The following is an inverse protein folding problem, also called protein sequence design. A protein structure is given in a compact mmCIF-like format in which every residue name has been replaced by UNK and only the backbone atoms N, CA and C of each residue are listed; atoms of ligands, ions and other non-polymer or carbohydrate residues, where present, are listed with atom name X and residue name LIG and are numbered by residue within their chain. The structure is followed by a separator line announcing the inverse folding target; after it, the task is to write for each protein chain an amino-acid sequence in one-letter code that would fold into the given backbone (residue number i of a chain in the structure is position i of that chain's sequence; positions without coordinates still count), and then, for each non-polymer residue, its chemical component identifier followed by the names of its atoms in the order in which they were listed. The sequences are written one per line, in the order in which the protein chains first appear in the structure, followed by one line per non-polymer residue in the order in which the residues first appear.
data_IF_744936762222
#
_entry.id   IF_744936762222
#
_cell.length_a   1.000
_cell.length_b   1.000
_cell.length_c   1.000
_cell.angle_alpha   90.00
_cell.angle_beta   90.00
_cell.angle_gamma   90.00
#
_symmetry.space_group_name_H-M   'P 1'
#
loop_
_entity.id
_entity.type
_entity.pdbx_description
1 polymer ?
#
# COMPACT_ATOMS: atom_id res chain seq x y z
N UNK A 1 15.93 -12.01 -3.50
CA UNK A 1 15.02 -12.27 -4.22
C UNK A 1 13.81 -13.43 -3.85
N UNK A 2 14.72 -14.68 -3.24
CA UNK A 2 13.67 -15.47 -2.92
C UNK A 2 13.34 -15.57 -1.50
N UNK A 3 13.71 -15.09 -0.76
CA UNK A 3 13.05 -14.67 0.91
C UNK A 3 11.78 -14.39 0.69
N UNK A 4 11.37 -13.42 -0.04
CA UNK A 4 9.90 -12.52 -0.19
C UNK A 4 8.88 -13.90 -1.30
N UNK A 5 9.75 -14.48 -1.83
CA UNK A 5 8.92 -15.35 -2.83
C UNK A 5 9.10 -16.76 -2.06
N UNK A 6 9.37 -17.65 -1.09
CA UNK A 6 9.40 -18.27 -0.39
C UNK A 6 8.34 -18.04 0.73
N UNK A 7 8.01 -16.79 1.03
CA UNK A 7 7.63 -16.16 1.70
C UNK A 7 5.45 -16.40 1.84
N UNK A 8 5.32 -15.97 0.75
CA UNK A 8 3.96 -15.82 0.32
C UNK A 8 3.88 -16.54 -0.58
N UNK A 9 4.96 -17.42 -1.69
CA UNK A 9 4.27 -18.32 -2.44
C UNK A 9 5.05 -19.90 -2.12
N UNK A 10 5.65 -19.96 -1.01
CA UNK A 10 5.98 -21.09 0.12
C UNK A 10 5.09 -22.03 0.86
N UNK A 11 4.71 -23.49 0.25
CA UNK A 11 4.01 -24.20 0.34
C UNK A 11 3.79 -24.72 1.99
N UNK A 12 3.93 -23.31 3.04
CA UNK A 12 4.04 -23.96 4.29
C UNK A 12 2.53 -22.89 4.83
N UNK A 13 1.12 -23.77 5.06
CA UNK A 13 0.17 -23.07 5.61
C UNK A 13 0.08 -22.29 6.75
N UNK A 14 1.59 -22.94 7.98
CA UNK A 14 1.40 -22.08 9.55
C UNK A 14 2.18 -20.43 8.86
N UNK A 15 3.14 -20.41 8.24
CA UNK A 15 3.89 -19.31 7.55
C UNK A 15 2.83 -18.29 7.29
N UNK A 16 2.00 -18.85 5.90
CA UNK A 16 1.27 -18.23 5.54
C UNK A 16 0.17 -17.38 6.49
N UNK A 17 -0.38 -18.20 7.43
CA UNK A 17 -1.42 -17.92 8.43
C UNK A 17 -0.57 -17.19 9.85
N UNK A 18 0.48 -17.26 9.87
CA UNK A 18 0.94 -16.50 10.81
C UNK A 18 1.36 -15.25 9.90
N UNK A 19 1.44 -14.90 9.24
CA UNK A 19 2.18 -13.78 8.00
C UNK A 19 0.37 -12.83 8.15
N UNK A 20 -0.56 -13.85 7.57
CA UNK A 20 -2.17 -12.91 7.63
C UNK A 20 -2.81 -12.43 8.72
N UNK A 21 -2.07 -13.22 10.44
CA UNK A 21 -2.76 -13.13 11.29
C UNK A 21 -2.14 -11.37 11.58
N UNK A 22 -0.62 -11.25 11.46
CA UNK A 22 0.35 -9.98 11.86
C UNK A 22 -0.22 -9.07 10.77
N UNK A 23 -0.56 -9.64 9.74
CA UNK A 23 -0.30 -8.50 8.53
C UNK A 23 -2.23 -7.81 9.18
N UNK A 24 -3.08 -8.64 9.30
CA UNK A 24 -4.57 -8.11 9.93
C UNK A 24 -4.14 -7.20 11.69
N UNK A 25 -3.26 -7.68 12.42
CA UNK A 25 -3.55 -7.02 12.98
C UNK A 25 -2.78 -5.63 13.31
N UNK A 26 -1.73 -5.53 12.54
CA UNK A 26 -0.76 -4.24 12.14
C UNK A 26 -2.01 -3.32 11.50
N UNK A 27 -3.00 -4.13 10.28
CA UNK A 27 -3.52 -3.46 9.69
C UNK A 27 -4.65 -2.67 10.17
N UNK A 28 -5.38 -3.66 11.41
CA UNK A 28 -6.44 -3.16 12.21
C UNK A 28 -6.22 -1.61 12.82
N UNK A 29 -4.78 -1.57 13.63
CA UNK A 29 -3.82 -0.43 14.29
C UNK A 29 -3.76 0.53 13.55
N UNK A 30 -3.27 0.39 11.86
CA UNK A 30 -2.87 1.80 10.68
C UNK A 30 -4.43 2.19 10.01
N UNK A 31 -5.35 1.06 10.29
CA UNK A 31 -7.03 1.67 9.92
C UNK A 31 -7.44 2.57 11.05
N UNK A 32 -7.36 2.15 12.02
CA UNK A 32 -7.71 2.96 13.24
C UNK A 32 -6.64 4.43 13.62
N UNK A 33 -5.74 4.07 13.15
CA UNK A 33 -4.90 5.82 13.19
C UNK A 33 -5.30 6.51 12.10
N UNK A 34 -5.66 6.18 10.47
CA UNK A 34 -6.21 6.65 9.73
C UNK A 34 -7.72 7.50 9.87
N UNK A 35 -8.27 6.76 10.82
CA UNK A 35 -9.50 7.52 11.22
C UNK A 35 -9.22 8.22 12.15
N UNK A 36 -8.31 8.17 13.08
CA UNK A 36 -8.08 9.44 14.17
C UNK A 36 -7.61 10.58 13.20
N UNK A 37 -6.67 10.25 12.11
CA UNK A 37 -6.22 11.22 11.71
C UNK A 37 -7.16 11.91 10.33
N UNK A 38 -7.95 11.27 9.94
CA UNK A 38 -9.82 12.11 9.61
C UNK A 38 -10.61 12.52 10.39
N UNK A 39 -10.55 11.78 11.65
CA UNK A 39 -11.32 12.84 12.60
C UNK A 39 -10.84 14.61 13.05
N UNK A 40 -9.31 14.13 13.23
CA UNK A 40 -8.57 15.22 13.59
C UNK A 40 -8.29 16.78 12.08
N UNK A 41 -9.10 16.00 10.71
CA UNK A 41 -9.41 16.60 9.75
C UNK A 41 -7.96 16.52 8.59
N UNK A 42 -6.69 16.25 9.60
CA UNK A 42 -5.68 15.89 8.34
C UNK A 42 -6.03 15.39 6.92
N UNK A 43 -7.02 14.27 7.16
CA UNK A 43 -7.46 13.63 5.88
C UNK A 43 -9.17 13.93 5.57
N UNK A 44 -9.37 14.52 4.18
CA UNK A 44 -10.49 14.65 3.61
C UNK A 44 -11.70 13.97 4.28
N UNK A 45 -12.96 14.35 5.08
CA UNK A 45 -14.03 13.93 5.35
C UNK A 45 -14.80 12.75 4.42
N UNK A 46 -14.39 13.05 3.32
CA UNK A 46 -15.30 11.91 2.35
C UNK A 46 -14.10 10.64 2.18
N UNK A 47 -12.85 10.57 2.67
CA UNK A 47 -11.88 9.67 1.70
C UNK A 47 -12.42 7.79 3.01
N UNK A 48 -12.52 6.89 2.28
CA UNK A 48 -12.47 5.93 3.25
C UNK A 48 -11.20 5.30 3.66
N UNK A 49 -10.74 5.27 4.49
CA UNK A 49 -9.43 4.72 4.83
C UNK A 49 -9.00 2.98 4.63
N UNK A 50 -10.18 2.42 4.52
CA UNK A 50 -10.36 0.99 4.07
C UNK A 50 -9.78 1.45 2.19
N UNK A 51 -9.85 2.16 1.59
CA UNK A 51 -9.56 1.95 -0.44
C UNK A 51 -8.12 2.62 0.29
N UNK A 52 -7.18 2.96 1.12
CA UNK A 52 -6.05 3.41 1.33
C UNK A 52 -5.13 2.28 1.50
N UNK A 53 -5.71 1.40 2.48
CA UNK A 53 -5.46 -0.10 2.64
C UNK A 53 -5.53 -0.92 1.70
N UNK A 54 -6.42 -0.84 0.93
CA UNK A 54 -6.57 -2.33 -0.29
C UNK A 54 -5.73 -1.74 -1.24
N UNK A 55 -5.49 -0.26 -1.48
CA UNK A 55 -4.82 0.17 -2.32
C UNK A 55 -3.30 -0.14 -2.21
N UNK A 56 -2.53 -0.23 -1.10
CA UNK A 56 -1.82 -0.44 -0.18
C UNK A 56 -0.80 -1.47 -0.51
N UNK A 57 -1.71 -2.82 -0.49
CA UNK A 57 -1.74 -4.11 -0.58
C UNK A 57 -1.59 -4.65 -2.32
N UNK A 58 -2.01 -3.86 -3.09
CA UNK A 58 -2.10 -4.14 -4.30
C UNK A 58 -0.70 -3.26 -5.00
N UNK A 59 -0.23 -2.25 -4.40
CA UNK A 59 0.88 -1.53 -4.74
C UNK A 59 2.04 -2.74 -5.16
N UNK A 60 2.23 -3.97 -4.16
CA UNK A 60 2.95 -5.08 -4.18
C UNK A 60 2.84 -5.73 -5.63
N UNK A 61 1.21 -6.07 -6.04
CA UNK A 61 1.14 -6.32 -7.37
C UNK A 61 1.80 -5.18 -8.49
N UNK A 62 1.82 -4.66 -8.00
CA UNK A 62 2.16 -3.12 -9.56
C UNK A 62 3.53 -3.13 -9.86
N UNK A 63 4.18 -3.25 -8.47
CA UNK A 63 5.86 -3.66 -8.42
C UNK A 63 6.68 -4.26 -9.19
N UNK A 64 5.58 -5.44 -8.68
CA UNK A 64 5.92 -6.57 -10.17
C UNK A 64 5.20 -6.60 -11.21
N UNK A 65 4.78 -5.46 -11.97
CA UNK A 65 3.84 -5.28 -13.27
C UNK A 65 5.14 -5.05 -14.36
N UNK A 66 5.45 -5.82 -15.40
CA UNK A 66 6.50 -5.97 -16.12
C UNK A 66 6.52 -4.42 -17.20
N UNK A 67 5.06 -4.34 -17.47
CA UNK A 67 4.34 -3.10 -18.37
C UNK A 67 4.65 -1.88 -17.28
N UNK A 68 4.48 -2.11 -16.10
CA UNK A 68 4.32 -0.80 -15.48
C UNK A 68 5.50 -0.07 -14.98
N UNK A 69 6.67 -1.51 -14.53
CA UNK A 69 8.11 -1.28 -14.54
C UNK A 69 9.02 -0.74 -16.01
N UNK A 70 8.36 -0.73 -17.16
CA UNK A 70 9.15 -0.10 -18.60
C UNK A 70 8.64 1.19 -18.32
N UNK A 71 7.57 1.83 -17.43
CA UNK A 71 7.89 2.88 -17.14
C UNK A 71 8.70 4.16 -16.67
N UNK A 72 9.19 3.41 -15.84
CA UNK A 72 10.07 4.26 -14.56
C UNK A 72 11.90 3.67 -14.97
N UNK A 73 12.50 4.20 -14.85
CA UNK A 73 13.96 3.85 -14.64
C UNK A 73 14.30 2.93 -13.08
N UNK A 74 13.29 3.20 -11.93
CA UNK A 74 14.14 2.63 -11.02
C UNK A 74 11.91 2.30 -10.53
N UNK A 75 12.33 1.16 -9.56
CA UNK A 75 10.97 1.29 -8.56
C UNK A 75 10.37 2.46 -7.39
N UNK A 76 11.67 3.19 -7.15
CA UNK A 76 11.30 3.89 -6.38
C UNK A 76 10.44 5.49 -6.95
N UNK A 77 10.66 5.35 -8.34
CA UNK A 77 10.21 6.56 -9.08
C UNK A 77 8.53 6.59 -9.05
N UNK A 78 8.27 5.26 -9.50
CA UNK A 78 7.02 4.37 -9.41
C UNK A 78 6.29 4.67 -7.92
N UNK A 79 6.92 4.66 -6.83
CA UNK A 79 6.76 4.54 -5.47
C UNK A 79 6.28 6.38 -4.89
N UNK A 80 7.40 6.95 -5.34
CA UNK A 80 7.30 8.65 -5.61
C UNK A 80 6.19 8.76 -6.13
N UNK A 81 5.94 9.05 -7.41
CA UNK A 81 4.63 9.17 -8.22
C UNK A 81 2.86 9.15 -7.90
N UNK A 82 3.00 7.63 -7.02
CA UNK A 82 2.02 6.74 -6.49
C UNK A 82 1.61 7.45 -5.44
N UNK A 83 2.84 7.83 -4.41
CA UNK A 83 2.49 8.64 -3.48
C UNK A 83 1.89 10.23 -3.71
N UNK A 84 2.42 10.89 -4.32
CA UNK A 84 1.86 12.15 -5.29
C UNK A 84 0.83 11.74 -5.71
N UNK A 85 0.06 10.78 -6.12
CA UNK A 85 -1.27 10.72 -6.67
C UNK A 85 -2.22 10.53 -5.53
N UNK A 86 -2.18 9.56 -4.51
CA UNK A 86 -2.72 9.16 -3.44
C UNK A 86 -2.66 10.87 -2.82
N UNK A 87 -1.91 11.52 -2.12
CA UNK A 87 -1.97 12.63 -1.49
C UNK A 87 -2.21 13.86 -2.52
N UNK A 88 -2.04 14.22 -3.70
CA UNK A 88 -2.66 15.63 -4.30
C UNK A 88 -3.53 14.90 -5.67
N UNK A 89 -3.68 13.97 -6.06
CA UNK A 89 -4.39 13.71 -7.16
C UNK A 89 -3.47 13.40 -8.29
N UNK A 90 -4.29 14.55 -9.53
CA UNK A 90 -3.20 14.29 -10.61
C UNK A 90 -2.84 15.94 -11.17
N UNK A 91 -3.77 16.17 -9.98
CA UNK A 91 -3.45 18.14 -10.38
C UNK A 91 -1.77 18.34 -9.32
N UNK A 92 -1.56 19.37 -9.71
CA UNK A 92 0.02 19.89 -8.70
C UNK A 92 -0.31 20.17 -7.05
N UNK A 93 0.35 20.00 -6.35
CA UNK A 93 -0.01 20.36 -5.07
C UNK A 93 -0.08 21.86 -4.50
N UNK A 94 0.35 22.40 -5.16
CA UNK A 94 0.33 24.24 -5.34
C UNK A 94 -0.76 24.54 -6.10
N UNK A 95 -1.62 24.18 -6.79
CA UNK A 95 -2.90 24.64 -7.85
C UNK A 95 -4.06 24.57 -7.36
#
# INVERSE_FOLDING_TARGET
KEFMEDFYLGSEPELQTFVEEKTTEVWGSLLEDWKKAQAAGVFRKDLKPELLLHISLKLVDLLKDEKLNKLYDTPQEFIVEFAKLVAYGISEPEK
#
